data_IF_986140366766
#
_entry.id   IF_986140366766
#
_cell.length_a   1.000
_cell.length_b   1.000
_cell.length_c   1.000
_cell.angle_alpha   90.00
_cell.angle_beta   90.00
_cell.angle_gamma   90.00
#
_symmetry.space_group_name_H-M   'P 1'
#
loop_
_entity.id
_entity.type
_entity.pdbx_description
1 polymer ?
#
# COMPACT_ATOMS: atom_id res chain seq x y z
N UNK A 1 -16.31 -18.56 -29.73
CA UNK A 1 -16.88 -18.40 -28.03
C UNK A 1 -16.61 -19.18 -27.74
N UNK A 2 -15.94 -19.74 -27.29
CA UNK A 2 -15.03 -20.76 -25.90
C UNK A 2 -13.31 -20.20 -26.25
N UNK A 3 -13.04 -19.69 -27.34
CA UNK A 3 -11.65 -19.51 -27.41
C UNK A 3 -11.70 -17.98 -26.43
N UNK A 4 -12.37 -17.20 -26.91
CA UNK A 4 -12.52 -15.72 -25.99
C UNK A 4 -12.86 -16.09 -24.63
N UNK A 5 -13.43 -16.98 -24.24
CA UNK A 5 -13.28 -16.92 -22.81
C UNK A 5 -12.48 -17.88 -22.41
N UNK A 6 -11.18 -18.93 -22.80
CA UNK A 6 -10.24 -18.93 -22.69
C UNK A 6 -9.43 -18.44 -22.36
N UNK A 7 -9.19 -16.89 -23.37
CA UNK A 7 -8.34 -16.08 -23.16
C UNK A 7 -8.72 -14.98 -22.08
N UNK A 8 -9.57 -14.69 -21.60
CA UNK A 8 -10.27 -14.21 -20.61
C UNK A 8 -9.83 -14.56 -19.19
N UNK A 9 -10.06 -15.99 -19.07
CA UNK A 9 -9.77 -16.83 -17.93
C UNK A 9 -7.87 -16.97 -17.68
N UNK A 10 -7.40 -17.04 -18.87
CA UNK A 10 -6.47 -17.12 -18.61
C UNK A 10 -5.49 -15.47 -18.69
N UNK A 11 -5.97 -14.50 -18.77
CA UNK A 11 -5.95 -13.24 -18.54
C UNK A 11 -6.33 -12.72 -17.16
N UNK A 12 -6.89 -13.43 -16.68
CA UNK A 12 -7.51 -13.01 -15.34
C UNK A 12 -6.30 -13.84 -14.11
N UNK A 13 -6.29 -14.98 -14.43
CA UNK A 13 -5.69 -16.12 -13.92
C UNK A 13 -4.09 -15.15 -13.76
N UNK A 14 -3.18 -14.85 -14.90
CA UNK A 14 -1.76 -14.14 -14.65
C UNK A 14 -2.06 -13.21 -14.18
N UNK A 15 -2.94 -11.96 -14.30
CA UNK A 15 -3.09 -11.16 -13.55
C UNK A 15 -3.25 -11.07 -11.68
N UNK A 16 -3.91 -12.30 -11.28
CA UNK A 16 -4.12 -12.76 -10.17
C UNK A 16 -2.71 -13.05 -9.46
N UNK A 17 -1.68 -14.16 -10.17
CA UNK A 17 -0.47 -14.49 -10.11
C UNK A 17 0.18 -13.56 -9.93
N UNK A 18 0.46 -12.52 -10.91
CA UNK A 18 1.40 -11.10 -11.28
C UNK A 18 1.17 -10.33 -9.45
N UNK A 19 -0.40 -10.28 -8.79
CA UNK A 19 -0.46 -9.71 -7.80
C UNK A 19 -0.26 -10.26 -6.47
N UNK A 20 -0.11 -11.60 -6.60
CA UNK A 20 0.81 -12.63 -5.96
C UNK A 20 1.43 -12.59 -5.67
N UNK A 21 2.40 -12.51 -6.58
CA UNK A 21 4.09 -12.63 -6.79
C UNK A 21 4.60 -11.41 -6.31
N UNK A 22 4.05 -10.06 -6.58
CA UNK A 22 3.93 -8.67 -6.06
C UNK A 22 4.20 -8.63 -4.56
N UNK A 23 3.06 -9.41 -3.59
CA UNK A 23 2.70 -9.06 -2.64
C UNK A 23 3.60 -9.59 -1.62
N UNK A 24 4.59 -11.09 -2.23
CA UNK A 24 5.47 -11.33 -1.27
C UNK A 24 6.75 -10.86 -0.55
N UNK A 25 7.26 -9.33 -1.71
CA UNK A 25 8.10 -8.79 -1.38
C UNK A 25 7.50 -7.18 -0.20
N UNK A 26 6.42 -7.33 -0.29
CA UNK A 26 6.16 -6.30 0.29
C UNK A 26 6.15 -5.82 2.05
N UNK A 27 6.49 -6.44 2.62
CA UNK A 27 6.97 -6.68 3.97
C UNK A 27 8.14 -5.84 4.39
N UNK A 28 9.13 -6.24 3.57
CA UNK A 28 10.39 -5.91 4.10
C UNK A 28 10.60 -4.21 3.44
N UNK A 29 9.44 -3.78 2.56
CA UNK A 29 9.59 -2.10 2.38
C UNK A 29 8.92 -1.27 3.33
N UNK A 30 8.06 -1.91 3.79
CA UNK A 30 7.42 -0.64 4.86
C UNK A 30 8.47 -1.02 6.27
N UNK A 31 8.84 -2.10 6.28
CA UNK A 31 9.20 -1.93 7.62
C UNK A 31 10.72 -1.38 7.64
N UNK A 32 11.43 -1.34 6.23
CA UNK A 32 12.66 -0.92 5.86
C UNK A 32 12.31 1.32 6.38
N UNK A 33 10.81 1.57 4.98
CA UNK A 33 10.79 2.71 4.94
C UNK A 33 10.30 3.59 6.55
N UNK A 34 9.99 2.34 7.36
CA UNK A 34 9.38 3.12 8.97
C UNK A 34 10.44 3.48 9.87
N UNK A 35 11.58 2.59 9.60
CA UNK A 35 12.43 2.68 10.22
C UNK A 35 13.71 3.95 9.99
N UNK A 36 13.98 4.23 8.34
CA UNK A 36 14.40 4.73 7.54
C UNK A 36 14.20 5.97 7.75
N UNK A 37 13.14 6.92 7.77
CA UNK A 37 12.98 7.78 7.54
C UNK A 37 11.93 8.75 9.29
N UNK A 38 12.35 8.44 10.06
CA UNK A 38 12.05 8.85 11.36
C UNK A 38 10.87 10.53 11.34
N UNK A 39 11.43 10.96 10.23
CA UNK A 39 10.72 12.42 9.96
C UNK A 39 9.35 12.46 9.53
N UNK A 40 8.88 11.15 8.75
CA UNK A 40 7.47 10.74 7.82
C UNK A 40 6.83 10.54 9.08
N UNK A 41 7.07 9.97 9.93
CA UNK A 41 6.30 9.12 11.04
C UNK A 41 5.75 9.92 12.42
N UNK A 42 6.68 11.11 12.08
CA UNK A 42 6.51 12.46 12.68
C UNK A 42 5.29 13.18 12.48
N UNK A 43 5.72 13.28 10.78
CA UNK A 43 4.41 14.11 10.03
C UNK A 43 3.10 13.22 10.36
N UNK A 44 2.97 11.73 10.24
CA UNK A 44 1.87 11.09 10.25
C UNK A 44 1.48 11.15 11.76
N UNK A 45 2.01 11.13 12.72
CA UNK A 45 1.34 11.85 14.38
C UNK A 45 0.91 13.07 13.93
N UNK A 46 1.63 13.92 13.67
CA UNK A 46 1.17 15.51 13.56
C UNK A 46 -0.04 15.38 12.67
N UNK A 47 -0.25 14.77 11.70
CA UNK A 47 -1.84 14.80 11.03
C UNK A 47 -2.41 14.17 11.44
N UNK A 48 -2.34 12.71 12.61
CA UNK A 48 -3.44 12.48 13.38
C UNK A 48 -3.71 13.43 14.87
N UNK A 49 -2.90 13.83 15.41
CA UNK A 49 -3.28 14.82 16.43
C UNK A 49 -3.63 16.19 16.01
N UNK A 50 -3.61 16.38 14.79
CA UNK A 50 -4.59 17.50 14.09
C UNK A 50 -5.75 17.26 13.83
N UNK A 51 -6.16 15.85 13.82
CA UNK A 51 -7.66 15.41 13.47
C UNK A 51 -7.52 15.34 12.56
N UNK A 52 -6.77 15.31 11.25
CA UNK A 52 -6.74 15.22 10.07
C UNK A 52 -7.81 13.54 9.60
N UNK A 53 -8.10 13.85 8.43
CA UNK A 53 -9.46 12.58 7.92
C UNK A 53 -8.09 11.59 7.47
N UNK A 54 -8.33 10.24 7.86
CA UNK A 54 -7.45 9.49 7.60
C UNK A 54 -7.24 9.12 6.31
N UNK A 55 -8.19 9.26 5.63
CA UNK A 55 -8.20 9.35 3.53
C UNK A 55 -6.82 10.58 3.40
N UNK A 56 -6.79 11.13 3.96
CA UNK A 56 -5.63 12.37 3.64
C UNK A 56 -4.24 12.12 4.02
N UNK A 57 -4.40 11.54 5.75
CA UNK A 57 -2.90 11.01 6.19
C UNK A 57 -2.83 10.07 4.88
N UNK A 58 -3.44 8.94 4.86
CA UNK A 58 -3.14 7.49 3.90
C UNK A 58 -2.82 8.61 2.31
N UNK A 59 -3.06 9.22 2.28
CA UNK A 59 -2.62 9.57 0.80
C UNK A 59 -1.40 10.43 1.13
N UNK A 60 -1.04 11.09 1.93
CA UNK A 60 0.21 11.94 2.21
C UNK A 60 1.31 10.66 2.09
N UNK A 61 1.12 9.64 3.16
CA UNK A 61 1.82 7.95 2.94
C UNK A 61 1.92 7.97 1.93
N UNK A 62 1.05 7.61 1.04
CA UNK A 62 1.27 7.40 -0.57
C UNK A 62 2.06 7.84 -1.50
N UNK A 63 2.10 9.30 -1.35
CA UNK A 63 2.72 10.26 -1.93
C UNK A 63 3.83 10.33 -1.59
N UNK A 64 4.03 10.33 -0.52
CA UNK A 64 5.85 10.29 0.27
C UNK A 64 6.69 8.97 -0.25
N UNK A 65 5.89 7.40 0.35
CA UNK A 65 6.47 6.24 0.02
C UNK A 65 6.43 5.56 -1.14
N UNK A 66 5.20 5.86 -2.64
CA UNK A 66 4.84 5.05 -3.45
C UNK A 66 4.13 3.95 -2.85
N UNK A 67 3.86 3.31 -1.63
CA UNK A 67 2.80 2.53 -1.64
C UNK A 67 1.60 2.71 -1.90
N UNK A 68 1.01 1.33 -1.35
CA UNK A 68 -0.36 0.82 -2.45
C UNK A 68 -1.42 1.44 -1.13
N UNK A 69 -2.88 1.52 -1.46
CA UNK A 69 -3.66 1.84 -0.82
C UNK A 69 -3.52 0.74 0.54
N UNK A 70 -3.68 0.07 0.57
CA UNK A 70 -3.67 -1.23 1.31
C UNK A 70 -2.22 -1.13 2.34
N UNK A 71 -1.24 -1.04 2.22
CA UNK A 71 -0.31 -0.56 2.77
C UNK A 71 -0.37 0.85 3.77
N UNK A 72 -0.25 2.26 3.20
CA UNK A 72 -0.49 2.85 3.20
C UNK A 72 -1.33 3.42 4.63
N UNK A 73 -2.57 2.53 4.47
CA UNK A 73 -3.56 2.52 5.08
C UNK A 73 -2.75 1.60 6.70
N UNK A 74 -2.05 0.43 6.29
CA UNK A 74 -1.84 -0.20 7.34
C UNK A 74 -0.89 0.46 8.31
N UNK A 75 0.28 0.99 7.60
CA UNK A 75 1.27 1.79 8.33
C UNK A 75 0.56 2.81 8.96
N UNK A 76 -0.41 4.10 9.04
CA UNK A 76 -1.15 4.83 9.55
C UNK A 76 -1.88 4.13 10.84
N UNK A 77 -2.40 3.11 10.41
CA UNK A 77 -2.99 2.19 11.59
C UNK A 77 -1.82 1.59 12.44
N UNK A 78 -0.73 1.46 12.24
CA UNK A 78 0.27 1.17 13.25
C UNK A 78 0.72 2.40 13.72
N UNK A 79 0.44 3.38 13.62
CA UNK A 79 1.22 4.45 14.01
C UNK A 79 -0.05 5.23 15.12
N UNK A 80 -1.40 4.73 14.99
CA UNK A 80 -2.33 5.68 15.81
C UNK A 80 -2.57 4.55 17.06
#
# INVERSE_FOLDING_TARGET
>A
MTTQLSLLIITLCAVIVISVLLSKNKKLSQTKFSTINPELTLEVQNMIKSNTSNTKIIKHVREKTGLGLVEAKEYVDNIK
#
